data_IF_610259040884
#
_entry.id   IF_610259040884
#
_cell.length_a   1.000
_cell.length_b   1.000
_cell.length_c   1.000
_cell.angle_alpha   90.00
_cell.angle_beta   90.00
_cell.angle_gamma   90.00
#
_symmetry.space_group_name_H-M   'P 1'
#
loop_
_entity.id
_entity.type
_entity.pdbx_description
1 polymer ?
#
# COMPACT_ATOMS: atom_id res chain seq x y z
N UNK A 13 -0.47 -24.38 0.78
CA UNK A 13 -1.64 -24.17 1.69
C UNK A 13 -1.17 -23.47 2.98
N UNK A 14 -0.41 -22.35 2.81
CA UNK A 14 0.14 -21.55 3.95
C UNK A 14 -0.35 -20.08 3.82
N UNK A 15 -0.89 -19.52 4.95
CA UNK A 15 -1.41 -18.12 5.01
C UNK A 15 -0.23 -17.10 4.93
N UNK A 16 -0.48 -15.96 4.23
CA UNK A 16 0.52 -14.87 4.00
C UNK A 16 0.29 -13.69 4.99
N UNK A 17 1.42 -13.09 5.44
CA UNK A 17 1.48 -11.96 6.42
C UNK A 17 1.84 -10.63 5.70
N UNK A 18 1.41 -9.44 6.25
CA UNK A 18 1.85 -8.14 5.64
C UNK A 18 3.33 -8.11 5.94
N UNK A 19 4.38 -8.03 5.02
CA UNK A 19 5.62 -8.16 5.75
C UNK A 19 6.18 -6.78 6.13
N UNK A 20 7.47 -6.72 6.39
CA UNK A 20 8.11 -5.46 6.77
C UNK A 20 8.45 -4.65 5.52
N UNK A 21 9.10 -5.30 4.56
CA UNK A 21 9.47 -4.63 3.31
C UNK A 21 8.28 -3.91 2.70
N UNK A 22 7.08 -4.44 2.96
CA UNK A 22 5.86 -3.84 2.43
C UNK A 22 5.42 -2.67 3.30
N UNK A 23 5.20 -2.94 4.58
CA UNK A 23 4.76 -1.91 5.51
C UNK A 23 5.63 -0.66 5.36
N UNK A 24 6.92 -0.87 5.17
CA UNK A 24 7.85 0.24 5.01
C UNK A 24 7.46 1.11 3.82
N UNK A 25 7.20 0.45 2.68
CA UNK A 25 6.81 1.17 1.47
C UNK A 25 5.43 1.78 1.62
N UNK A 26 4.55 1.07 2.33
CA UNK A 26 3.19 1.56 2.55
C UNK A 26 3.22 2.93 3.21
N UNK A 27 4.16 3.12 4.13
CA UNK A 27 4.28 4.39 4.84
C UNK A 27 4.78 5.48 3.90
N UNK A 28 5.78 5.14 3.10
CA UNK A 28 6.35 6.09 2.15
C UNK A 28 5.26 6.69 1.26
N UNK A 29 4.38 5.81 0.77
CA UNK A 29 3.29 6.27 -0.09
C UNK A 29 2.32 7.15 0.67
N UNK A 30 2.23 6.93 1.98
CA UNK A 30 1.33 7.72 2.82
C UNK A 30 1.99 9.06 3.19
N UNK A 31 3.26 9.21 2.81
CA UNK A 31 3.98 10.44 3.10
C UNK A 31 3.97 11.37 1.90
N UNK A 32 3.37 10.98 0.79
CA UNK A 32 3.38 11.84 -0.43
C UNK A 32 2.73 13.27 -0.21
N UNK A 33 3.47 14.43 -0.31
CA UNK A 33 2.85 15.82 -0.17
C UNK A 33 1.95 16.15 -1.39
N UNK A 34 0.98 17.11 -1.20
CA UNK A 34 0.01 17.51 -2.27
C UNK A 34 -0.79 16.25 -2.69
N UNK A 35 -1.47 15.63 -1.69
CA UNK A 35 -2.17 14.34 -1.87
C UNK A 35 -3.33 14.41 -2.90
N UNK A 36 -3.37 13.36 -3.76
CA UNK A 36 -4.44 13.11 -4.74
C UNK A 36 -4.99 11.78 -4.22
N UNK A 37 -6.27 11.80 -3.83
CA UNK A 37 -6.91 10.68 -3.15
C UNK A 37 -7.07 9.49 -4.08
N UNK A 38 -7.55 9.75 -5.29
CA UNK A 38 -7.74 8.69 -6.28
C UNK A 38 -6.44 7.92 -6.49
N UNK A 39 -5.33 8.66 -6.58
CA UNK A 39 -4.03 8.04 -6.79
C UNK A 39 -3.61 7.26 -5.55
N UNK A 40 -3.63 7.93 -4.40
CA UNK A 40 -3.24 7.29 -3.15
C UNK A 40 -3.92 5.93 -3.01
N UNK A 41 -5.23 5.92 -3.15
CA UNK A 41 -6.00 4.68 -3.04
C UNK A 41 -5.46 3.63 -4.00
N UNK A 42 -5.61 3.89 -5.30
CA UNK A 42 -5.14 2.96 -6.32
C UNK A 42 -3.81 2.33 -5.90
N UNK A 43 -2.87 3.17 -5.48
CA UNK A 43 -1.57 2.68 -5.06
C UNK A 43 -1.68 1.92 -3.74
N UNK A 44 -2.41 2.49 -2.80
CA UNK A 44 -2.60 1.86 -1.49
C UNK A 44 -3.28 0.50 -1.66
N UNK A 45 -4.24 0.44 -2.58
CA UNK A 45 -4.97 -0.82 -2.82
C UNK A 45 -4.01 -1.90 -3.32
N UNK A 46 -3.28 -1.59 -4.38
CA UNK A 46 -2.33 -2.54 -4.94
C UNK A 46 -1.44 -3.13 -3.85
N UNK A 47 -1.12 -2.31 -2.86
CA UNK A 47 -0.27 -2.75 -1.75
C UNK A 47 -1.00 -3.79 -0.90
N UNK A 48 -2.31 -3.92 -1.13
CA UNK A 48 -3.10 -4.88 -0.38
C UNK A 48 -3.45 -6.09 -1.24
N UNK A 49 -3.72 -5.84 -2.54
CA UNK A 49 -4.38 -6.86 -3.45
C UNK A 49 -3.70 -8.23 -3.72
N UNK A 50 -2.43 -8.40 -3.40
CA UNK A 50 -1.68 -9.68 -3.68
C UNK A 50 -2.28 -10.95 -2.92
N UNK A 51 -2.65 -10.83 -1.61
CA UNK A 51 -3.27 -11.95 -0.76
C UNK A 51 -4.13 -11.27 0.39
N UNK A 52 -5.14 -11.92 1.10
CA UNK A 52 -6.06 -11.17 2.10
C UNK A 52 -6.36 -11.75 3.63
N UNK A 53 -6.29 -11.04 4.94
CA UNK A 53 -6.44 -11.93 6.03
C UNK A 53 -7.17 -11.28 7.17
N UNK A 54 -8.35 -11.82 7.60
CA UNK A 54 -9.12 -11.24 8.67
C UNK A 54 -8.52 -11.55 10.01
N UNK A 55 -7.32 -10.98 10.28
CA UNK A 55 -6.64 -11.14 11.56
C UNK A 55 -7.40 -10.98 12.82
N UNK A 56 -8.23 -9.95 12.87
CA UNK A 56 -8.97 -9.73 14.04
C UNK A 56 -10.31 -10.41 14.22
N UNK A 57 -10.54 -11.31 13.22
CA UNK A 57 -11.76 -12.17 13.20
C UNK A 57 -13.07 -11.41 13.34
N UNK A 58 -13.32 -10.40 12.51
CA UNK A 58 -14.56 -9.72 12.64
C UNK A 58 -15.44 -9.74 11.38
N UNK A 59 -15.00 -10.55 10.40
CA UNK A 59 -15.79 -10.57 9.20
C UNK A 59 -15.47 -9.58 8.11
N UNK A 60 -14.52 -8.66 8.41
CA UNK A 60 -14.14 -7.64 7.52
C UNK A 60 -12.62 -7.52 7.37
N UNK A 61 -12.13 -6.92 6.28
CA UNK A 61 -10.69 -6.72 6.08
C UNK A 61 -10.58 -5.20 6.30
N UNK A 62 -9.80 -4.83 7.35
CA UNK A 62 -9.67 -3.40 7.63
C UNK A 62 -8.36 -3.05 8.35
N UNK A 63 -8.11 -1.76 8.43
CA UNK A 63 -6.94 -1.23 9.07
C UNK A 63 -5.62 -1.94 8.89
N UNK A 64 -5.05 -2.40 10.01
CA UNK A 64 -3.73 -3.08 9.93
C UNK A 64 -3.81 -4.37 9.12
N UNK A 65 -4.99 -4.80 8.76
CA UNK A 65 -5.06 -5.97 7.95
C UNK A 65 -4.83 -5.62 6.46
N UNK A 66 -4.74 -4.25 6.16
CA UNK A 66 -4.52 -3.73 4.76
C UNK A 66 -3.17 -4.11 3.95
N UNK A 67 -1.88 -4.13 4.47
CA UNK A 67 -0.58 -4.37 3.58
C UNK A 67 -0.19 -5.89 3.26
N UNK A 68 0.85 -6.17 2.36
CA UNK A 68 1.26 -7.60 1.98
C UNK A 68 1.23 -7.85 0.48
N UNK A 69 2.14 -7.17 -0.27
CA UNK A 69 2.22 -7.26 -1.75
C UNK A 69 3.62 -6.87 -2.22
N UNK A 70 3.92 -7.14 -3.52
CA UNK A 70 5.20 -6.77 -4.22
C UNK A 70 5.42 -5.23 -4.16
N UNK A 71 5.34 -4.66 -2.95
CA UNK A 71 5.33 -3.21 -2.72
C UNK A 71 6.52 -2.45 -3.27
N UNK A 72 7.68 -3.11 -3.44
CA UNK A 72 8.88 -2.40 -3.94
C UNK A 72 8.56 -1.72 -5.30
N UNK A 73 7.91 -2.46 -6.22
CA UNK A 73 7.57 -1.95 -7.54
C UNK A 73 6.57 -0.81 -7.43
N UNK A 74 5.51 -1.03 -6.66
CA UNK A 74 4.49 0.00 -6.48
C UNK A 74 5.09 1.25 -5.86
N UNK A 75 5.94 1.07 -4.85
CA UNK A 75 6.57 2.20 -4.18
C UNK A 75 7.34 3.04 -5.19
N UNK A 76 8.24 2.41 -5.92
CA UNK A 76 9.04 3.12 -6.92
C UNK A 76 8.14 3.80 -7.94
N UNK A 77 6.98 3.21 -8.20
CA UNK A 77 6.03 3.77 -9.16
C UNK A 77 5.33 4.98 -8.57
N UNK A 78 4.65 4.78 -7.44
CA UNK A 78 3.94 5.88 -6.79
C UNK A 78 4.87 7.06 -6.55
N UNK A 79 6.12 6.76 -6.20
CA UNK A 79 7.10 7.81 -5.94
C UNK A 79 7.46 8.53 -7.23
N UNK A 80 7.49 7.78 -8.33
CA UNK A 80 7.82 8.36 -9.63
C UNK A 80 6.75 9.35 -10.07
N UNK A 81 5.49 9.04 -9.75
CA UNK A 81 4.38 9.91 -10.11
C UNK A 81 4.35 11.13 -9.21
N UNK A 82 4.12 10.91 -7.92
CA UNK A 82 4.06 12.00 -6.95
C UNK A 82 5.17 13.02 -7.23
N UNK A 83 6.26 12.56 -7.85
CA UNK A 83 7.38 13.43 -8.17
C UNK A 83 7.20 14.02 -9.56
N UNK A 84 6.66 13.24 -10.47
CA UNK A 84 6.44 13.70 -11.84
C UNK A 84 5.20 14.60 -11.92
N UNK A 85 4.25 14.36 -11.01
CA UNK A 85 3.03 15.16 -10.98
C UNK A 85 3.09 16.19 -9.87
N UNK A 86 4.29 16.58 -9.49
CA UNK A 86 4.48 17.57 -8.43
C UNK A 86 4.78 18.94 -9.02
N UNK A 87 4.63 20.08 -8.26
CA UNK A 87 4.92 21.48 -8.80
C UNK A 87 6.44 21.70 -9.04
N UNK A 88 6.77 22.60 -10.01
CA UNK A 88 8.19 22.94 -10.35
C UNK A 88 8.78 23.90 -9.28
#
# INVERSE_FOLDING_TARGET
MGSSHHHHHHSSGVDNKFNKEQQNAFYEILHLPNLNEEQRNAFIQSLKDDSYIDTNNDGAYEGDELSGSQSANLLAEAKKLNDAQAPK
#
